data_IF_726747165360
#
_entry.id   IF_726747165360
#
_cell.length_a   1.000
_cell.length_b   1.000
_cell.length_c   1.000
_cell.angle_alpha   90.00
_cell.angle_beta   90.00
_cell.angle_gamma   90.00
#
_symmetry.space_group_name_H-M   'P 1'
#
loop_
_entity.id
_entity.type
_entity.pdbx_description
1 polymer ?
#
# COMPACT_ATOMS: atom_id res chain seq x y z
N UNK A 1 16.75 10.78 -6.51
CA UNK A 1 16.13 10.40 -5.14
C UNK A 1 15.82 8.81 -4.94
N UNK A 2 16.26 8.29 -4.41
CA UNK A 2 16.17 6.89 -4.01
C UNK A 2 15.28 6.85 -2.97
N UNK A 3 13.97 6.10 -3.01
CA UNK A 3 13.61 5.60 -1.79
C UNK A 3 13.48 3.94 -1.98
N UNK A 4 13.96 3.26 -0.83
CA UNK A 4 13.74 2.08 -1.04
C UNK A 4 12.59 1.34 0.20
N UNK A 5 12.06 0.89 -0.11
CA UNK A 5 10.55 0.22 0.83
C UNK A 5 11.23 -1.53 1.00
N UNK A 6 11.74 -1.76 2.22
CA UNK A 6 12.68 -2.79 2.27
C UNK A 6 11.89 -3.43 3.72
N UNK A 7 12.11 -4.82 4.11
CA UNK A 7 11.77 -5.40 4.86
C UNK A 7 12.97 -6.62 5.67
N UNK A 8 13.81 -6.63 4.91
CA UNK A 8 14.70 -7.77 5.00
C UNK A 8 14.38 -9.04 4.18
N UNK A 9 14.54 -9.93 5.16
CA UNK A 9 14.78 -11.13 4.54
C UNK A 9 13.35 -11.85 4.46
N UNK A 10 12.32 -11.02 5.54
CA UNK A 10 11.07 -11.89 5.86
C UNK A 10 9.79 -11.17 4.54
N UNK A 11 9.29 -11.86 3.81
CA UNK A 11 7.97 -12.24 3.00
C UNK A 11 6.58 -12.01 3.46
N UNK A 12 5.76 -11.27 3.43
CA UNK A 12 4.64 -10.98 3.84
C UNK A 12 4.53 -9.55 4.59
N UNK A 13 5.32 -9.17 5.00
CA UNK A 13 5.44 -8.11 5.83
C UNK A 13 4.32 -6.52 5.61
N UNK A 14 4.27 -7.03 3.69
CA UNK A 14 2.92 -5.45 3.46
C UNK A 14 4.40 -4.55 2.95
N UNK A 15 5.27 -4.40 2.14
CA UNK A 15 6.21 -3.68 1.72
C UNK A 15 5.22 -3.09 0.34
N UNK A 16 4.81 -3.95 -0.72
CA UNK A 16 4.49 -3.65 -2.02
C UNK A 16 3.41 -2.71 -1.56
N UNK A 17 2.58 -2.73 -0.47
CA UNK A 17 1.31 -1.99 0.24
C UNK A 17 2.01 -0.35 0.47
N UNK A 18 2.66 -0.47 1.13
CA UNK A 18 3.19 0.63 1.47
C UNK A 18 3.99 1.56 0.68
N UNK A 19 4.72 0.75 -0.60
CA UNK A 19 5.18 1.20 -1.74
C UNK A 19 4.14 1.77 -2.73
N UNK A 20 3.09 0.70 -2.54
CA UNK A 20 2.49 1.51 -3.11
C UNK A 20 0.90 3.10 -2.55
N UNK A 21 1.03 2.90 -1.23
CA UNK A 21 0.72 3.91 -0.92
C UNK A 21 1.38 5.34 -0.75
N UNK A 22 2.66 4.99 -0.51
CA UNK A 22 3.76 5.88 -0.30
C UNK A 22 3.21 7.28 -2.39
N UNK A 23 3.80 5.91 -3.17
CA UNK A 23 3.47 6.46 -4.50
C UNK A 23 1.91 7.47 -4.75
N UNK A 24 0.86 6.60 -4.24
CA UNK A 24 -0.38 7.05 -4.42
C UNK A 24 -0.42 8.81 -3.35
N UNK A 25 0.15 9.14 -2.35
CA UNK A 25 0.18 10.20 -1.65
C UNK A 25 1.20 11.53 -2.29
N UNK A 26 2.63 10.57 -2.92
CA UNK A 26 3.03 11.50 -3.52
C UNK A 26 2.63 12.07 -5.04
N UNK A 27 1.90 11.05 -5.73
CA UNK A 27 1.09 11.70 -6.52
C UNK A 27 0.30 12.93 -6.12
N UNK A 28 -0.46 12.48 -5.37
CA UNK A 28 -1.58 13.59 -4.75
C UNK A 28 -1.08 14.89 -4.34
N UNK A 29 0.41 14.78 -3.99
CA UNK A 29 0.76 16.06 -4.04
C UNK A 29 1.53 16.70 -4.89
N UNK A 30 1.53 16.22 -6.39
CA UNK A 30 1.89 16.64 -7.18
C UNK A 30 3.22 16.44 -7.39
N UNK A 31 4.23 15.81 -6.63
CA UNK A 31 5.95 15.05 -6.84
C UNK A 31 5.31 13.80 -8.22
N UNK A 32 6.53 14.54 -9.24
CA UNK A 32 6.67 13.45 -10.09
C UNK A 32 7.99 12.42 -9.97
N UNK A 33 7.32 11.14 -9.59
CA UNK A 33 7.99 10.05 -9.30
C UNK A 33 7.81 8.49 -10.40
N UNK A 34 8.36 7.61 -9.85
CA UNK A 34 8.02 6.34 -10.85
C UNK A 34 8.59 4.96 -9.43
N UNK A 35 7.36 4.20 -9.12
CA UNK A 35 7.20 3.29 -8.45
C UNK A 35 8.24 1.80 -9.17
N UNK A 36 9.09 1.19 -8.92
CA UNK A 36 10.04 0.01 -9.31
C UNK A 36 9.83 -1.00 -8.43
N UNK A 37 9.06 -1.98 -9.12
CA UNK A 37 8.41 -3.64 -8.82
C UNK A 37 10.17 -4.27 -9.11
N UNK A 38 11.13 -4.42 -8.28
CA UNK A 38 12.00 -5.14 -7.80
C UNK A 38 11.75 -6.83 -8.25
N UNK A 39 10.95 -7.22 -7.99
CA UNK A 39 10.41 -8.60 -6.96
C UNK A 39 10.63 -8.83 -8.73
N UNK A 40 10.23 -8.87 -9.98
CA UNK A 40 10.06 -8.88 -11.32
C UNK A 40 11.31 -9.25 -11.75
N UNK A 41 12.25 -8.78 -11.27
CA UNK A 41 13.75 -9.36 -11.66
C UNK A 41 14.41 -10.62 -10.96
N UNK A 42 13.50 -10.97 -10.57
CA UNK A 42 13.49 -12.66 -9.42
C UNK A 42 13.01 -13.50 -10.27
N UNK A 43 12.49 -13.40 -11.62
CA UNK A 43 11.79 -14.58 -11.90
C UNK A 43 9.93 -14.46 -11.57
N UNK A 44 9.71 -14.21 -10.62
CA UNK A 44 8.13 -13.90 -9.98
C UNK A 44 8.28 -12.61 -9.56
N UNK A 45 7.28 -11.98 -10.38
CA UNK A 45 6.47 -10.52 -10.10
C UNK A 45 5.88 -11.52 -8.75
N UNK A 46 5.71 -10.92 -7.45
CA UNK A 46 5.12 -10.57 -6.52
C UNK A 46 5.17 -9.75 -5.34
N UNK A 47 5.59 -8.48 -5.78
CA UNK A 47 5.28 -7.23 -5.63
C UNK A 47 4.18 -6.37 -6.42
N UNK A 48 4.18 -5.00 -6.06
CA UNK A 48 3.61 -4.25 -6.95
C UNK A 48 2.55 -4.56 -7.82
N UNK A 49 2.84 -5.06 -8.83
CA UNK A 49 3.14 -5.62 -10.16
C UNK A 49 2.10 -6.32 -10.03
N UNK A 50 2.20 -7.36 -9.15
CA UNK A 50 1.48 -8.59 -8.85
C UNK A 50 -0.09 -8.27 -8.33
N UNK A 51 0.36 -7.09 -7.57
CA UNK A 51 -1.42 -6.78 -7.16
C UNK A 51 -1.72 -5.95 -8.23
N UNK A 52 -1.35 -5.75 -8.96
CA UNK A 52 -2.43 -5.11 -10.59
C UNK A 52 -2.83 -5.79 -11.48
N UNK A 53 -1.67 -6.71 -11.57
CA UNK A 53 -1.97 -7.81 -12.84
C UNK A 53 -3.29 -8.86 -12.43
N UNK A 54 -3.66 -8.95 -11.24
CA UNK A 54 -4.91 -9.79 -10.59
C UNK A 54 -6.31 -8.70 -10.39
N UNK A 55 -6.28 -7.43 -10.58
CA UNK A 55 -7.26 -7.04 -10.54
C UNK A 55 -7.46 -5.95 -12.32
N UNK A 56 -7.47 -6.91 -13.28
CA UNK A 56 -7.07 -5.76 -14.35
C UNK A 56 -7.84 -4.53 -15.24
N UNK A 57 -8.82 -5.03 -14.73
CA UNK A 57 -9.98 -3.82 -16.02
C UNK A 57 -10.19 -2.27 -15.00
N UNK A 58 -10.48 -2.29 -13.97
CA UNK A 58 -10.86 -1.04 -13.20
C UNK A 58 -9.46 -0.01 -12.71
N UNK A 59 -8.59 -1.19 -12.27
CA UNK A 59 -7.62 -0.50 -11.40
C UNK A 59 -6.14 -0.16 -12.53
N UNK A 60 -6.28 -0.31 -13.44
CA UNK A 60 -5.76 0.07 -15.00
C UNK A 60 -5.68 1.33 -14.88
N UNK A 61 -6.26 1.99 -14.18
CA UNK A 61 -5.94 3.62 -14.08
C UNK A 61 -5.24 4.24 -13.11
N UNK A 62 -5.14 3.37 -11.94
CA UNK A 62 -4.58 3.65 -10.87
C UNK A 62 -2.70 3.91 -11.60
N UNK A 63 -2.82 2.43 -11.83
CA UNK A 63 -1.77 2.04 -12.35
C UNK A 63 -1.16 3.15 -13.54
N UNK A 64 -1.55 3.94 -14.26
CA UNK A 64 -1.49 4.60 -14.57
C UNK A 64 -0.71 6.12 -13.77
N UNK A 65 -1.49 6.54 -12.71
CA UNK A 65 -1.10 7.41 -11.71
C UNK A 65 0.46 7.35 -10.95
N UNK A 66 0.34 5.50 -10.98
CA UNK A 66 1.64 5.23 -9.66
C UNK A 66 2.84 5.14 -10.61
N UNK A 67 2.93 5.14 -12.14
CA UNK A 67 4.16 4.87 -13.05
C UNK A 67 4.61 3.99 -12.77
N UNK A 68 4.37 2.52 -12.57
CA UNK A 68 4.92 1.24 -12.14
C UNK A 68 5.78 0.72 -12.94
N UNK A 69 7.32 0.81 -13.26
CA UNK A 69 7.99 0.15 -14.09
C UNK A 69 8.52 -1.52 -13.13
N UNK A 70 8.70 -2.05 -13.72
CA UNK A 70 9.82 -3.50 -13.27
C UNK A 70 11.06 -3.48 -13.22
N UNK A 71 12.02 -4.35 -12.43
CA UNK A 71 13.29 -4.05 -12.48
C UNK A 71 14.00 -2.83 -11.55
N UNK A 72 14.93 -2.56 -11.86
CA UNK A 72 15.25 -1.52 -10.78
C UNK A 72 15.56 0.37 -11.54
N UNK A 73 15.64 1.34 -11.19
CA UNK A 73 16.41 2.25 -11.51
C UNK A 73 17.72 2.54 -12.17
N UNK A 74 17.72 3.14 -13.20
CA UNK A 74 19.24 3.22 -14.57
C UNK A 74 20.16 3.87 -12.92
N UNK A 75 21.05 3.71 -13.59
CA UNK A 75 22.34 4.28 -12.39
C UNK A 75 22.13 5.82 -12.23
N UNK A 76 22.03 6.34 -13.71
CA UNK A 76 21.93 7.42 -13.09
C UNK A 76 20.22 9.02 -13.44
N UNK A 77 19.47 7.58 -12.66
CA UNK A 77 18.61 7.71 -12.83
C UNK A 77 18.10 9.11 -11.92
N UNK A 78 17.94 10.27 -12.29
CA UNK A 78 17.46 11.88 -11.70
C UNK A 78 16.34 12.33 -11.33
N UNK A 79 15.32 10.86 -10.83
CA UNK A 79 14.34 11.38 -10.90
C UNK A 79 13.99 10.93 -9.34
N UNK A 80 12.47 11.29 -9.06
CA UNK A 80 12.29 10.38 -7.86
C UNK A 80 11.83 8.97 -8.32
N UNK A 81 12.52 7.78 -7.32
CA UNK A 81 12.29 6.80 -7.27
C UNK A 81 11.80 6.10 -6.07
N UNK A 82 10.61 5.42 -5.70
CA UNK A 82 10.45 4.33 -4.83
C UNK A 82 10.68 2.98 -5.36
N UNK A 83 11.22 1.99 -4.93
CA UNK A 83 11.53 0.53 -5.27
C UNK A 83 11.08 -0.06 -4.03
N UNK A 84 10.26 -1.19 -4.27
CA UNK A 84 9.62 -1.90 -4.08
C UNK A 84 10.47 -3.28 -4.04
N UNK A 85 11.02 -3.52 -2.86
CA UNK A 85 11.87 -4.83 -2.69
C UNK A 85 10.87 -5.86 -2.33
N UNK A 86 11.41 -6.77 -3.32
CA UNK A 86 11.45 -8.64 -2.38
C UNK A 86 11.48 -8.94 -1.51
N UNK A 87 11.73 -9.68 -0.64
CA UNK A 87 12.25 -10.11 0.43
C UNK A 87 13.51 -10.41 0.04
N UNK A 88 14.71 -9.53 0.59
CA UNK A 88 16.34 -9.44 0.82
C UNK A 88 17.11 -9.60 1.70
N UNK A 89 18.22 -10.14 2.24
CA UNK A 89 19.17 -10.44 2.81
C UNK A 89 20.45 -10.09 3.05
N UNK A 90 20.98 -9.49 3.84
CA UNK A 90 22.25 -8.55 3.75
C UNK A 90 23.09 -9.29 3.04
N UNK A 91 23.34 -11.11 3.09
CA UNK A 91 24.21 -11.57 2.65
C UNK A 91 24.23 -11.32 0.42
N UNK A 92 23.17 -10.75 0.33
CA UNK A 92 22.66 -10.34 -0.95
C UNK A 92 23.50 -9.36 -1.63
N UNK A 93 24.86 -9.78 -2.22
CA UNK A 93 25.58 -8.38 -2.50
C UNK A 93 24.92 -6.96 -2.92
N UNK A 94 23.79 -7.19 -4.02
CA UNK A 94 23.06 -6.09 -4.31
C UNK A 94 21.80 -5.55 -3.40
N UNK A 95 21.43 -6.25 -2.45
CA UNK A 95 20.65 -5.59 -1.34
C UNK A 95 21.48 -4.80 -0.82
N UNK A 96 23.06 -4.90 -0.56
CA UNK A 96 23.37 -4.17 0.15
C UNK A 96 24.19 -2.79 -1.03
N UNK A 97 24.54 -3.12 -2.21
CA UNK A 97 24.28 -2.06 -2.87
C UNK A 97 23.35 -0.99 -2.97
N UNK A 98 22.18 -1.65 -2.94
CA UNK A 98 20.75 -0.71 -3.24
C UNK A 98 20.86 0.22 -1.88
N UNK A 99 20.97 -0.37 -0.76
CA UNK A 99 21.16 0.33 0.34
C UNK A 99 21.97 1.29 0.83
N UNK A 100 23.40 1.18 0.01
CA UNK A 100 24.42 2.11 -0.29
C UNK A 100 24.19 3.11 -1.09
N UNK A 101 23.03 2.86 -2.19
CA UNK A 101 22.88 3.97 -3.00
C UNK A 101 21.54 4.55 -2.96
N UNK A 102 20.72 4.71 -1.71
CA UNK A 102 19.33 4.36 -1.09
C UNK A 102 19.60 6.23 -0.41
N UNK A 103 18.78 7.12 -0.87
CA UNK A 103 18.23 8.65 -0.37
C UNK A 103 17.74 8.41 0.82
N UNK A 104 17.00 7.34 0.78
CA UNK A 104 16.07 6.71 1.98
C UNK A 104 15.39 5.46 2.24
N UNK A 105 15.26 5.50 3.62
CA UNK A 105 14.81 4.09 4.01
C UNK A 105 13.32 3.64 4.59
N UNK A 106 12.66 3.37 3.70
CA UNK A 106 11.12 2.91 4.26
C UNK A 106 11.30 1.62 4.88
N UNK A 107 11.48 0.98 6.12
CA UNK A 107 11.60 -0.20 6.50
C UNK A 107 10.55 -0.73 6.93
N UNK A 108 9.60 -1.70 6.62
CA UNK A 108 8.15 -2.64 6.78
C UNK A 108 8.64 -3.84 8.21
N UNK A 109 7.73 -3.76 8.74
CA UNK A 109 7.93 -4.66 10.25
C UNK A 109 6.34 -5.31 10.22
N UNK A 110 6.36 -6.55 10.70
CA UNK A 110 5.12 -7.45 10.91
C UNK A 110 5.08 -7.57 12.30
N UNK A 111 3.64 -8.38 13.34
CA UNK A 111 4.16 -8.89 14.04
C UNK A 111 4.82 -10.33 14.32
N UNK A 112 5.09 -10.66 13.61
CA UNK A 112 6.37 -11.74 13.66
C UNK A 112 7.51 -11.59 13.62
N UNK A 113 7.94 -12.43 14.87
CA UNK A 113 9.27 -12.23 15.69
C UNK A 113 10.26 -12.08 14.79
N UNK A 114 10.35 -12.84 13.37
CA UNK A 114 11.62 -12.90 12.53
C UNK A 114 11.72 -11.96 11.53
N UNK A 115 10.25 -11.34 11.39
CA UNK A 115 10.28 -9.20 10.88
C UNK A 115 10.89 -8.16 11.88
N UNK A 116 10.74 -8.86 12.97
CA UNK A 116 11.61 -7.53 13.26
C UNK A 116 12.43 -7.48 13.52
N UNK A 117 13.32 -9.03 13.69
CA UNK A 117 14.67 -9.78 14.22
C UNK A 117 15.66 -8.74 11.90
N UNK A 118 14.73 -8.97 11.32
CA UNK A 118 15.27 -9.06 9.63
C UNK A 118 15.06 -7.51 9.85
N UNK A 119 14.25 -6.63 10.23
CA UNK A 119 14.19 -5.24 10.17
C UNK A 119 15.64 -4.47 10.70
N UNK A 120 15.47 -4.92 11.72
CA UNK A 120 16.63 -4.18 12.97
C UNK A 120 17.87 -4.76 12.40
N UNK A 121 18.20 -5.67 11.35
CA UNK A 121 19.78 -5.77 10.26
C UNK A 121 19.62 -4.90 9.44
N UNK A 122 18.58 -4.79 8.64
CA UNK A 122 18.68 -4.06 7.65
C UNK A 122 18.59 -2.57 8.13
N UNK A 123 18.20 -1.89 8.86
CA UNK A 123 18.32 -0.60 10.25
C UNK A 123 19.88 -0.27 10.19
N UNK A 124 20.33 -1.63 10.86
CA UNK A 124 22.37 -1.47 11.32
C UNK A 124 22.94 -1.70 9.71
N UNK A 125 22.62 -1.68 8.57
CA UNK A 125 23.10 -2.07 7.51
C UNK A 125 22.98 -0.68 6.70
N UNK A 126 22.15 -0.20 6.65
CA UNK A 126 21.94 1.63 5.75
C UNK A 126 22.97 2.59 6.47
N UNK A 127 23.31 2.83 5.60
CA UNK A 127 24.19 4.32 5.59
C UNK A 127 23.85 5.11 5.28
N UNK A 128 22.29 5.56 5.78
CA UNK A 128 21.74 7.06 5.32
C UNK A 128 20.79 6.95 6.45
N UNK A 129 20.87 8.65 6.62
CA UNK A 129 20.33 9.17 7.88
C UNK A 129 18.55 9.21 7.70
N UNK A 130 18.00 9.12 6.42
CA UNK A 130 16.70 9.47 6.49
C UNK A 130 15.77 7.99 6.28
N UNK A 131 15.53 7.33 7.81
CA UNK A 131 14.80 6.60 8.02
C UNK A 131 13.77 6.53 8.19
N UNK A 132 12.44 5.74 7.61
CA UNK A 132 10.61 5.38 8.39
C UNK A 132 10.48 4.11 8.13
N UNK A 133 10.37 3.64 10.10
CA UNK A 133 9.41 3.05 10.14
C UNK A 133 8.12 2.63 9.73
N UNK A 134 7.84 1.67 9.57
CA UNK A 134 5.93 1.73 9.33
C UNK A 134 5.80 0.15 10.01
N UNK A 135 4.74 0.26 10.73
CA UNK A 135 4.24 -1.03 11.44
C UNK A 135 3.15 -1.60 10.52
N UNK A 136 2.93 -2.85 9.98
CA UNK A 136 1.94 -3.34 9.49
C UNK A 136 1.73 -4.70 10.25
N UNK A 137 0.30 -4.90 10.45
CA UNK A 137 -0.06 -6.45 11.63
C UNK A 137 0.64 -5.90 12.32
N UNK A 138 1.15 -5.51 12.96
CA UNK A 138 2.23 -5.08 14.71
C UNK A 138 1.28 -4.96 15.43
N UNK A 139 1.96 -4.67 16.36
CA UNK A 139 1.22 -3.78 18.02
C UNK A 139 1.72 -2.29 17.53
N UNK A 140 1.22 -1.14 18.09
CA UNK A 140 0.97 -0.06 18.06
C UNK A 140 2.51 0.47 19.10
N UNK A 141 2.61 -0.20 19.85
CA UNK A 141 4.07 0.16 20.95
C UNK A 141 5.19 0.66 20.35
N UNK A 142 5.29 1.80 20.47
CA UNK A 142 6.68 2.28 19.79
C UNK A 142 6.63 2.76 18.51
N UNK A 143 5.55 2.53 17.63
CA UNK A 143 5.52 2.56 16.61
C UNK A 143 4.73 3.87 15.99
N UNK A 144 5.25 4.61 14.93
CA UNK A 144 4.82 5.98 14.67
C UNK A 144 3.83 5.70 13.59
N UNK A 145 4.10 5.34 12.55
CA UNK A 145 3.51 4.73 11.29
C UNK A 145 3.02 3.44 11.79
N UNK A 146 1.34 3.19 12.05
CA UNK A 146 0.76 2.01 11.78
C UNK A 146 -0.45 1.99 10.98
N UNK A 147 -0.29 0.91 9.66
CA UNK A 147 -1.27 0.52 8.76
C UNK A 147 -1.84 -0.67 9.80
N UNK A 148 -3.49 0.41 9.79
CA UNK A 148 -4.75 -0.90 10.26
C UNK A 148 -5.40 -2.02 9.46
N UNK A 149 -4.99 -2.88 9.45
CA UNK A 149 -5.16 -4.46 8.89
C UNK A 149 -6.82 -3.96 8.09
N UNK A 150 -6.65 -4.46 6.57
CA UNK A 150 -7.74 -4.22 5.80
C UNK A 150 -8.04 -5.22 4.95
N UNK A 151 -8.59 -6.13 4.18
CA UNK A 151 -8.24 -7.30 3.34
C UNK A 151 -7.03 -6.71 2.49
N UNK A 152 -6.87 -7.89 1.80
CA UNK A 152 -5.67 -7.79 1.11
C UNK A 152 -4.89 -7.42 0.33
N UNK A 153 -6.08 -6.53 -0.65
CA UNK A 153 -5.84 -5.36 -1.47
C UNK A 153 -5.08 -4.29 -1.48
N UNK A 154 -3.56 -4.00 -1.59
CA UNK A 154 -3.42 -2.48 -1.39
C UNK A 154 -4.52 -1.27 -1.85
N UNK A 155 -5.25 -1.62 -2.42
CA UNK A 155 -6.12 -0.61 -2.65
C UNK A 155 -7.19 -0.56 -1.33
N UNK A 156 -7.37 -1.22 -0.94
CA UNK A 156 -8.75 -1.06 0.34
C UNK A 156 -7.68 -0.66 1.63
N UNK A 157 -6.31 -0.83 1.63
CA UNK A 157 -5.06 -0.38 2.24
C UNK A 157 -5.40 1.27 2.50
N UNK A 158 -4.70 1.23 1.21
CA UNK A 158 -4.35 2.75 0.84
C UNK A 158 -6.07 3.91 0.92
N UNK A 159 -6.82 2.88 0.73
CA UNK A 159 -8.64 3.83 0.97
C UNK A 159 -8.85 3.76 2.09
N UNK A 160 -8.86 2.95 3.68
CA UNK A 160 -9.22 2.60 5.20
C UNK A 160 -8.62 4.53 5.11
N UNK A 161 -9.09 5.28 5.65
CA UNK A 161 -9.25 6.82 6.38
C UNK A 161 -8.25 6.46 7.24
N UNK A 162 -7.73 6.11 8.39
CA UNK A 162 -6.79 6.01 9.04
C UNK A 162 -5.32 5.37 8.64
N UNK A 163 -5.01 4.53 7.43
CA UNK A 163 -3.78 4.29 6.85
C UNK A 163 -3.56 5.48 5.54
N UNK A 164 -5.02 6.32 5.19
CA UNK A 164 -4.60 7.06 4.32
C UNK A 164 -3.57 8.38 4.94
N UNK A 165 -4.49 8.71 6.02
CA UNK A 165 -3.30 9.35 7.59
C UNK A 165 -2.41 9.34 7.85
N UNK A 166 -1.78 8.09 8.11
CA UNK A 166 -0.78 7.50 8.32
C UNK A 166 0.77 7.85 6.77
N UNK A 167 -0.57 7.52 5.63
CA UNK A 167 0.71 7.68 4.62
C UNK A 167 1.40 9.43 4.26
N UNK A 168 0.05 9.90 4.55
CA UNK A 168 0.38 11.25 4.65
C UNK A 168 1.67 11.84 5.49
N UNK A 169 1.62 11.46 7.21
CA UNK A 169 2.77 11.15 8.14
C UNK A 169 3.99 10.67 6.93
N UNK A 170 3.85 9.90 7.06
CA UNK A 170 5.11 8.73 6.22
C UNK A 170 5.81 10.12 5.11
N UNK A 171 4.95 10.36 4.13
CA UNK A 171 5.58 11.14 3.51
C UNK A 171 5.77 12.21 3.84
N UNK A 172 5.58 13.45 4.86
CA UNK A 172 6.08 14.32 5.59
C UNK A 172 7.46 13.98 6.10
N UNK A 173 7.31 12.59 6.76
CA UNK A 173 8.66 12.77 7.33
C UNK A 173 9.50 12.09 6.27
N UNK A 174 9.55 11.70 5.11
CA UNK A 174 10.52 11.26 4.21
C UNK A 174 10.95 12.82 3.18
N UNK A 175 10.13 14.15 4.01
CA UNK A 175 10.71 15.37 3.41
C UNK A 175 9.84 15.60 2.33
N UNK A 176 8.77 15.17 1.86
CA UNK A 176 7.77 15.66 0.71
C UNK A 176 6.77 16.20 1.30
N UNK A 177 7.14 17.64 1.94
CA UNK A 177 5.73 18.78 2.52
C UNK A 177 5.43 18.92 1.48
N UNK A 178 3.88 19.12 1.43
CA UNK A 178 3.33 20.09 0.64
C UNK A 178 1.90 20.02 0.66
N UNK A 179 0.88 20.74 0.34
CA UNK A 179 -0.43 20.51 0.29
C UNK A 179 -1.06 19.73 -0.64
N UNK A 180 -1.78 18.85 -0.13
CA UNK A 180 -2.55 17.58 -1.02
C UNK A 180 -3.23 17.96 -1.57
N UNK A 181 -3.46 17.57 -2.92
CA UNK A 181 -4.84 18.42 -3.96
C UNK A 181 -5.89 17.46 -3.51
N UNK A 182 -6.30 17.27 -2.55
CA UNK A 182 -7.37 16.57 -2.21
C UNK A 182 -8.65 17.16 -1.69
N UNK A 183 -9.87 17.30 -1.14
CA UNK A 183 -11.27 17.49 -0.82
C UNK A 183 -11.68 16.35 0.05
N UNK A 184 -12.00 16.77 1.27
CA UNK A 184 -12.79 15.82 1.98
C UNK A 184 -13.84 16.02 1.87
N UNK A 185 -14.68 15.35 1.34
CA UNK A 185 -15.81 15.42 1.29
C UNK A 185 -17.16 15.00 2.36
N UNK A 186 -16.69 13.97 2.97
CA UNK A 186 -17.47 12.95 3.94
C UNK A 186 -18.85 13.11 3.72
N UNK A 187 -19.42 12.70 2.44
CA UNK A 187 -20.71 12.86 1.91
C UNK A 187 -21.35 11.16 2.19
N UNK A 188 -22.74 11.29 2.69
CA UNK A 188 -23.28 9.65 2.31
C UNK A 188 -24.63 10.03 1.61
N UNK A 189 -24.33 8.69 0.91
CA UNK A 189 -25.49 8.43 0.07
C UNK A 189 -25.86 6.73 -0.10
N UNK A 190 -27.20 6.43 -0.94
CA UNK A 190 -27.13 5.16 -1.22
C UNK A 190 -27.69 4.74 -2.53
N UNK A 191 -26.98 3.46 -2.63
CA UNK A 191 -26.86 3.18 -3.90
C UNK A 191 -27.24 1.70 -4.37
N UNK A 192 -28.49 0.98 -5.08
CA UNK A 192 -28.15 -0.22 -5.14
C UNK A 192 -28.44 -1.22 -3.44
N UNK A 193 -29.06 -0.38 -2.38
CA UNK A 193 -29.81 -0.63 -1.15
C UNK A 193 -28.41 -0.49 -0.67
N UNK A 194 -27.51 -0.10 -1.19
CA UNK A 194 -25.96 -0.14 0.31
C UNK A 194 -25.67 0.90 0.18
N UNK A 195 -25.51 1.49 1.74
CA UNK A 195 -24.97 2.77 2.03
C UNK A 195 -23.34 3.34 1.69
N UNK A 196 -22.96 4.17 1.10
CA UNK A 196 -21.92 4.61 0.70
C UNK A 196 -21.50 5.77 1.35
N UNK A 197 -19.96 5.91 1.03
CA UNK A 197 -19.43 7.35 1.74
C UNK A 197 -18.61 8.00 1.01
N UNK A 198 -18.76 8.64 0.13
CA UNK A 198 -17.38 9.55 -0.27
C UNK A 198 -16.44 10.48 0.37
N UNK A 199 -15.78 9.80 0.81
CA UNK A 199 -14.75 10.40 2.18
C UNK A 199 -13.76 11.44 1.64
N UNK A 200 -12.81 11.23 0.75
CA UNK A 200 -12.02 12.02 -0.39
C UNK A 200 -11.88 11.97 -1.61
N UNK A 201 -11.60 13.37 -1.99
CA UNK A 201 -11.85 13.29 -3.57
C UNK A 201 -10.60 13.49 -4.05
N UNK A 202 -9.93 13.73 -5.49
CA UNK A 202 -8.74 15.01 -5.76
C UNK A 202 -9.37 14.09 -7.40
N UNK A 203 -8.54 15.06 -8.40
CA UNK A 203 -9.07 14.27 -9.40
C UNK A 203 -7.76 13.64 -10.32
N UNK A 204 -7.54 12.75 -10.51
CA UNK A 204 -9.35 12.12 -11.11
C UNK A 204 -9.24 10.41 -10.02
N UNK A 205 -9.51 10.57 -8.59
CA UNK A 205 -9.90 9.70 -7.58
C UNK A 205 -10.40 10.02 -6.50
N UNK A 206 -10.65 9.00 -5.63
CA UNK A 206 -11.31 9.26 -4.85
C UNK A 206 -11.67 8.14 -3.55
N UNK A 207 -11.65 8.29 -2.08
CA UNK A 207 -12.21 7.32 -1.74
C UNK A 207 -13.74 7.06 -1.62
N UNK A 208 -13.93 6.19 -1.56
CA UNK A 208 -15.20 5.22 -1.51
C UNK A 208 -15.17 4.26 -0.69
N UNK A 209 -16.31 4.78 0.49
CA UNK A 209 -16.57 3.62 1.68
C UNK A 209 -18.06 2.59 1.09
N UNK A 210 -18.18 1.65 1.40
CA UNK A 210 -19.40 1.13 1.22
C UNK A 210 -19.33 0.40 2.45
N UNK A 211 -21.05 0.08 2.73
CA UNK A 211 -21.48 -0.02 3.93
C UNK A 211 -22.09 -1.74 3.79
N UNK A 212 -21.31 -2.97 4.22
CA UNK A 212 -21.42 -4.47 3.53
C UNK A 212 -21.43 -5.41 4.85
N UNK A 213 -22.63 -5.55 5.38
CA UNK A 213 -23.16 -6.96 6.75
C UNK A 213 -22.50 -5.75 7.70
N UNK A 214 -23.28 -4.35 8.07
CA UNK A 214 -22.66 -3.46 8.89
C UNK A 214 -21.07 -3.27 9.26
N UNK A 215 -20.52 -3.30 8.44
CA UNK A 215 -19.09 -3.23 7.93
C UNK A 215 -18.68 -2.21 6.93
N UNK A 216 -18.04 -1.11 7.12
CA UNK A 216 -17.50 -0.43 6.38
C UNK A 216 -16.19 -0.77 5.33
N UNK A 217 -16.32 -0.64 4.56
CA UNK A 217 -15.08 -1.04 3.75
C UNK A 217 -14.59 0.13 2.67
N UNK A 218 -13.19 0.54 2.43
CA UNK A 218 -12.79 1.98 2.11
C UNK A 218 -11.96 1.44 0.61
N UNK A 219 -12.25 2.13 -0.21
CA UNK A 219 -11.60 1.83 -1.24
C UNK A 219 -10.73 3.20 -2.28
N UNK A 220 -9.57 2.78 -2.76
CA UNK A 220 -8.73 3.85 -3.41
C UNK A 220 -9.32 3.48 -4.88
N UNK A 221 -10.38 4.30 -5.56
CA UNK A 221 -10.69 4.08 -6.66
C UNK A 221 -10.90 5.46 -7.81
N UNK A 222 -10.69 5.20 -9.19
CA UNK A 222 -10.68 6.44 -9.85
C UNK A 222 -12.22 7.13 -9.85
N UNK A 223 -12.37 8.38 -9.60
CA UNK A 223 -13.61 9.30 -9.75
C UNK A 223 -13.33 10.20 -10.81
N UNK A 224 -13.89 9.00 -11.67
CA UNK A 224 -13.94 9.49 -13.41
C UNK A 224 -15.15 8.96 -13.74
N UNK A 225 -16.42 8.06 -13.39
CA UNK A 225 -17.22 7.71 -13.15
C UNK A 225 -18.59 8.29 -12.65
N UNK A 226 -20.27 8.29 -12.61
CA UNK A 226 -21.17 8.57 -11.74
C UNK A 226 -20.55 8.07 -10.45
N UNK A 227 -21.02 9.06 -9.47
CA UNK A 227 -20.98 8.14 -8.04
C UNK A 227 -21.29 6.99 -7.76
N UNK A 228 -22.85 6.27 -8.26
CA UNK A 228 -23.65 5.27 -8.43
C UNK A 228 -23.00 4.10 -9.09
N UNK A 229 -22.42 4.29 -10.17
CA UNK A 229 -20.87 3.20 -10.53
C UNK A 229 -20.20 2.75 -10.11
N UNK A 230 -19.93 3.72 -9.17
CA UNK A 230 -18.38 3.98 -8.26
C UNK A 230 -18.51 3.13 -7.08
N UNK A 231 -19.73 3.40 -6.62
CA UNK A 231 -20.64 2.36 -5.79
C UNK A 231 -20.94 0.89 -6.17
N UNK A 232 -21.10 1.00 -7.41
CA UNK A 232 -21.53 -0.68 -7.60
C UNK A 232 -20.10 -1.19 -7.57
N UNK A 233 -19.26 -0.12 -8.54
CA UNK A 233 -17.92 -1.18 -8.50
C UNK A 233 -17.03 -1.39 -7.11
N UNK A 234 -17.04 -0.67 -6.36
CA UNK A 234 -17.28 -0.85 -5.08
C UNK A 234 -17.70 -1.76 -4.18
N UNK A 235 -19.06 -1.85 -4.44
CA UNK A 235 -19.48 -3.27 -4.06
C UNK A 235 -19.15 -4.66 -4.53
N UNK A 236 -19.08 -4.67 -6.02
CA UNK A 236 -18.39 -5.57 -6.52
C UNK A 236 -16.97 -6.52 -6.22
N UNK A 237 -15.95 -5.04 -5.97
CA UNK A 237 -15.19 -5.22 -5.46
C UNK A 237 -14.83 -5.35 -4.05
N UNK A 238 -16.04 -5.13 -2.92
CA UNK A 238 -15.51 -5.18 -1.64
C UNK A 238 -16.41 -6.39 -1.11
N UNK A 239 -17.47 -6.74 -2.50
CA UNK A 239 -18.81 -7.80 -1.93
C UNK A 239 -18.28 -9.00 -1.41
N UNK A 240 -19.73 -9.60 -0.93
CA UNK A 240 -19.09 -11.47 -0.20
C UNK A 240 -18.71 -12.23 -1.68
N UNK A 241 -19.19 -11.79 -2.65
CA UNK A 241 -19.04 -12.73 -4.37
C UNK A 241 -17.12 -12.64 -4.27
N UNK A 242 -16.91 -10.96 -3.89
CA UNK A 242 -15.51 -11.22 -4.54
C UNK A 242 -14.71 -11.48 -3.19
N UNK A 243 -14.93 -11.23 -2.50
CA UNK A 243 -13.71 -11.75 -0.97
C UNK A 243 -14.09 -13.21 -1.11
N UNK A 244 -15.59 -14.19 -1.64
CA UNK A 244 -15.45 -15.37 -1.81
C UNK A 244 -14.62 -15.66 -2.56
N UNK A 245 -14.18 -15.19 -4.05
CA UNK A 245 -13.50 -15.35 -4.90
C UNK A 245 -12.29 -15.54 -4.73
N UNK A 246 -11.70 -14.50 -4.45
CA UNK A 246 -10.59 -14.59 -3.56
C UNK A 246 -9.51 -15.43 -2.69
N UNK A 247 -10.47 -16.57 -2.35
CA UNK A 247 -10.98 -17.48 -1.39
C UNK A 247 -10.69 -17.35 0.07
N UNK A 248 -10.96 -16.14 0.65
CA UNK A 248 -11.12 -15.37 1.97
C UNK A 248 -12.47 -15.46 2.63
N UNK A 249 -13.46 -15.99 2.50
CA UNK A 249 -14.73 -16.04 2.88
C UNK A 249 -14.50 -17.37 3.94
N UNK A 250 -14.13 -18.69 3.36
CA UNK A 250 -14.52 -19.69 3.82
C UNK A 250 -13.42 -20.15 4.54
N UNK A 251 -12.01 -19.82 4.73
CA UNK A 251 -11.32 -19.84 5.77
C UNK A 251 -10.81 -18.99 6.58
N UNK A 252 -11.06 -17.34 6.58
CA UNK A 252 -10.78 -16.39 7.59
C UNK A 252 -12.13 -16.19 8.44
N UNK A 253 -13.38 -16.32 8.10
CA UNK A 253 -14.68 -16.64 8.77
C UNK A 253 -13.90 -17.91 9.73
N UNK A 254 -13.56 -18.71 9.40
CA UNK A 254 -13.75 -20.06 10.15
C UNK A 254 -12.71 -19.97 10.91
N UNK A 255 -11.20 -19.13 10.57
CA UNK A 255 -10.49 -19.09 11.64
C UNK A 255 -10.84 -18.05 12.74
N UNK A 256 -11.37 -16.80 12.12
CA UNK A 256 -11.87 -16.00 13.38
C UNK A 256 -13.31 -16.51 14.20
N UNK A 257 -14.27 -17.50 13.62
CA UNK A 257 -15.04 -17.86 14.67
C UNK A 257 -14.64 -19.86 15.24
N UNK A 258 -13.50 -20.11 15.35
CA UNK A 258 -12.87 -20.80 16.17
C UNK A 258 -11.92 -20.17 16.99
N UNK A 259 -11.32 -19.06 16.65
CA UNK A 259 -10.49 -18.42 17.73
C UNK A 259 -11.74 -17.36 18.78
N UNK A 260 -12.77 -17.96 18.66
CA UNK A 260 -13.73 -17.23 19.62
C UNK A 260 -14.80 -18.73 20.06
N UNK A 261 -14.04 -20.08 19.95
CA UNK A 261 -14.22 -21.42 20.64
C UNK A 261 -13.02 -21.92 21.33
N UNK A 262 -12.36 -21.32 22.01
CA UNK A 262 -11.71 -21.63 22.64
C UNK A 262 -10.96 -21.03 24.20
#
# INVERSE_FOLDING_TARGET
MLILVASGSKGGTGKSTVALGLSAILSLRGFSHELFDYSCNLGVCTGVYYYLSDFVDGVNRLSRLVKIKQGLPPQDYGGLAIVDLPPMSLAQPEFVDLLSRADALVVVSSYEPDSVVSMERVLEAYPGSRIVKVCNRASMEGCRHYLKVTPESPFFVVGEPTNFRTFLRLTDDLGFTGEARFERVSREFGADGVKAKLVYRWDPYAIIGVEISLKWYYALMPYTKPIEELVTTAKNLLGPSYLNRLGFADNALNKLFRAIRH
#
